data_IF_796212161370
#
_entry.id   IF_796212161370
#
_cell.length_a   1.000
_cell.length_b   1.000
_cell.length_c   1.000
_cell.angle_alpha   90.00
_cell.angle_beta   90.00
_cell.angle_gamma   90.00
#
_symmetry.space_group_name_H-M   'P 1'
#
loop_
_entity.id
_entity.type
_entity.pdbx_description
1 polymer ?
#
# COMPACT_ATOMS: atom_id res chain seq x y z
N UNK A 1 30.94 -10.23 -15.94
CA UNK A 1 30.39 -9.86 -14.53
C UNK A 1 28.94 -9.77 -15.69
N UNK A 2 27.87 -10.81 -15.86
CA UNK A 2 26.80 -10.60 -16.29
C UNK A 2 25.60 -9.55 -16.14
N UNK A 3 25.87 -8.15 -16.22
CA UNK A 3 24.79 -7.27 -16.10
C UNK A 3 23.33 -7.36 -15.62
N UNK A 4 22.68 -8.05 -14.56
CA UNK A 4 21.80 -8.46 -14.73
C UNK A 4 20.91 -7.04 -14.08
N UNK A 5 20.14 -6.82 -15.17
CA UNK A 5 19.09 -5.28 -14.54
C UNK A 5 18.45 -5.59 -13.24
N UNK A 6 18.79 -4.44 -12.45
CA UNK A 6 18.00 -4.75 -10.76
C UNK A 6 16.72 -4.46 -11.57
N UNK A 7 15.96 -5.67 -10.58
CA UNK A 7 14.38 -6.31 -10.96
C UNK A 7 13.61 -4.70 -10.24
N UNK A 8 12.18 -4.67 -10.27
CA UNK A 8 11.34 -3.95 -9.54
C UNK A 8 11.17 -4.72 -8.01
N UNK A 9 10.98 -3.81 -7.58
CA UNK A 9 9.97 -4.42 -6.55
C UNK A 9 9.18 -5.43 -6.46
N UNK A 10 8.21 -5.19 -7.44
CA UNK A 10 7.27 -6.05 -7.63
C UNK A 10 7.60 -7.27 -8.01
N UNK A 11 8.67 -7.44 -9.33
CA UNK A 11 9.40 -8.71 -9.89
C UNK A 11 10.05 -9.15 -8.30
N UNK A 12 10.89 -8.61 -7.31
CA UNK A 12 11.33 -9.03 -6.47
C UNK A 12 10.59 -9.29 -5.35
N UNK A 13 9.79 -9.24 -4.98
CA UNK A 13 8.48 -9.82 -4.20
C UNK A 13 7.82 -10.91 -4.65
N UNK A 14 7.68 -11.03 -5.95
CA UNK A 14 6.91 -12.67 -6.34
C UNK A 14 5.92 -12.25 -6.87
N UNK A 15 5.59 -10.44 -7.73
CA UNK A 15 4.39 -10.28 -8.72
C UNK A 15 3.10 -10.06 -7.65
N UNK A 16 2.31 -10.02 -8.66
CA UNK A 16 1.12 -10.12 -8.21
C UNK A 16 0.34 -11.18 -7.04
N UNK A 17 0.80 -12.48 -7.75
CA UNK A 17 0.21 -13.38 -6.98
C UNK A 17 1.09 -13.47 -5.64
N UNK A 18 1.79 -12.62 -5.05
CA UNK A 18 2.70 -12.62 -3.78
C UNK A 18 1.96 -11.59 -3.25
N UNK A 19 1.04 -10.21 -3.89
CA UNK A 19 0.83 -9.43 -3.13
C UNK A 19 -0.97 -9.71 -2.89
N UNK A 20 -1.35 -10.43 -3.77
CA UNK A 20 -3.06 -11.06 -3.58
C UNK A 20 -2.63 -12.21 -1.82
N UNK A 21 -1.58 -12.61 -2.16
CA UNK A 21 -1.59 -13.59 -0.71
C UNK A 21 -1.77 -13.01 0.18
N UNK A 22 -0.34 -11.88 0.02
CA UNK A 22 -0.33 -10.44 1.43
C UNK A 22 -1.82 -9.74 2.19
N UNK A 23 -2.52 -9.27 0.66
CA UNK A 23 -3.94 -8.66 1.19
C UNK A 23 -4.44 -9.70 1.58
N UNK A 24 -4.89 -10.77 1.20
CA UNK A 24 -5.87 -11.57 1.66
C UNK A 24 -5.38 -12.09 3.41
N UNK A 25 -4.50 -12.01 3.24
CA UNK A 25 -4.18 -12.42 4.94
C UNK A 25 -4.03 -11.46 5.84
N UNK A 26 -3.48 -10.14 5.25
CA UNK A 26 -3.54 -9.24 6.26
C UNK A 26 -4.81 -8.95 6.35
N UNK A 27 -6.12 -8.93 5.59
CA UNK A 27 -7.43 -8.30 5.97
C UNK A 27 -8.00 -9.60 6.72
N UNK A 28 -7.57 -11.02 6.60
CA UNK A 28 -8.31 -11.61 7.61
C UNK A 28 -7.38 -11.52 9.10
N UNK A 29 -6.65 -11.06 9.54
CA UNK A 29 -5.43 -10.36 10.76
C UNK A 29 -6.13 -9.33 11.02
N UNK A 30 -6.49 -8.25 9.97
CA UNK A 30 -7.44 -6.86 10.55
C UNK A 30 -8.63 -7.03 11.36
N UNK A 31 -9.67 -8.15 11.19
CA UNK A 31 -10.73 -8.54 11.22
C UNK A 31 -10.79 -8.62 12.74
N UNK A 32 -9.62 -9.29 13.33
CA UNK A 32 -8.95 -9.41 14.74
C UNK A 32 -8.41 -8.45 15.81
N UNK A 33 -7.75 -7.30 14.70
CA UNK A 33 -7.05 -6.05 15.32
C UNK A 33 -8.41 -4.99 15.81
N UNK A 34 -7.85 -4.89 17.22
CA UNK A 34 -9.18 -3.83 17.96
C UNK A 34 -9.20 -2.54 17.58
N UNK A 35 -8.65 -1.62 16.66
CA UNK A 35 -7.95 -0.71 16.28
C UNK A 35 -9.03 -0.67 14.75
N UNK A 36 -8.52 -1.56 14.25
CA UNK A 36 -8.58 -1.79 12.68
C UNK A 36 -9.70 -2.31 12.36
N UNK A 37 -10.59 -3.28 12.77
CA UNK A 37 -11.45 -3.92 12.97
C UNK A 37 -12.97 -3.14 12.91
N UNK A 38 -12.69 -2.16 13.59
CA UNK A 38 -13.90 -0.78 13.23
C UNK A 38 -13.53 -0.03 11.91
N UNK A 39 -12.76 0.05 11.14
CA UNK A 39 -12.41 0.78 10.26
C UNK A 39 -12.95 0.00 8.95
N UNK A 40 -12.46 -1.11 9.28
CA UNK A 40 -13.24 -2.18 7.58
C UNK A 40 -14.17 -3.14 8.04
N UNK A 41 -14.98 -2.82 8.91
CA UNK A 41 -16.23 -3.46 9.57
C UNK A 41 -17.09 -3.54 8.23
N UNK A 42 -17.77 -2.15 7.07
CA UNK A 42 -18.12 -2.07 5.91
C UNK A 42 -17.21 -2.86 4.58
N UNK A 43 -16.13 -3.29 4.93
CA UNK A 43 -15.03 -3.62 3.51
C UNK A 43 -15.58 -4.88 2.43
N UNK A 44 -15.90 -4.42 1.54
CA UNK A 44 -16.41 -5.75 0.89
C UNK A 44 -15.11 -6.71 0.46
N UNK A 45 -15.56 -8.05 -0.27
CA UNK A 45 -15.09 -8.98 -0.18
C UNK A 45 -13.59 -8.92 -1.40
N UNK A 46 -13.91 -8.25 -2.22
CA UNK A 46 -13.12 -7.94 -3.49
C UNK A 46 -11.64 -6.81 -3.02
N UNK A 47 -11.61 -5.79 -1.73
CA UNK A 47 -10.71 -5.14 -1.29
C UNK A 47 -9.35 -5.83 -1.17
N UNK A 48 -9.54 -6.95 -0.69
CA UNK A 48 -7.92 -7.68 -0.94
C UNK A 48 -7.83 -7.34 -2.12
N UNK A 49 -8.34 -7.79 -3.34
CA UNK A 49 -7.74 -7.78 -4.58
C UNK A 49 -7.03 -6.22 -5.02
N UNK A 50 -8.34 -5.75 -4.63
CA UNK A 50 -7.97 -4.03 -5.38
C UNK A 50 -6.95 -3.60 -4.67
N UNK A 51 -6.52 -3.57 -3.31
CA UNK A 51 -5.34 -3.24 -2.64
C UNK A 51 -4.18 -3.97 -2.91
N UNK A 52 -4.01 -5.28 -3.76
CA UNK A 52 -3.24 -5.79 -4.67
C UNK A 52 -3.11 -5.78 -5.70
N UNK A 53 -3.99 -4.68 -6.69
CA UNK A 53 -3.76 -4.78 -7.93
C UNK A 53 -3.01 -2.85 -7.55
N UNK A 54 -3.57 -2.22 -7.27
CA UNK A 54 -3.16 -0.86 -6.29
C UNK A 54 -1.19 -0.93 -6.29
N UNK A 55 -1.11 -1.71 -4.94
CA UNK A 55 0.62 -2.21 -4.73
C UNK A 55 1.09 -2.41 -5.92
N UNK A 56 0.44 -3.46 -6.63
CA UNK A 56 1.19 -3.98 -7.66
C UNK A 56 1.97 -2.80 -8.78
N UNK A 57 1.01 -2.09 -9.18
CA UNK A 57 1.07 -0.99 -9.86
C UNK A 57 2.17 0.04 -9.59
N UNK A 58 2.37 0.55 -8.17
CA UNK A 58 3.01 1.48 -7.62
C UNK A 58 4.59 0.90 -7.70
N UNK A 59 4.62 -0.44 -7.13
CA UNK A 59 5.84 -1.32 -6.99
C UNK A 59 6.66 -1.63 -7.90
N UNK A 60 6.16 -1.06 -9.70
CA UNK A 60 6.88 -1.41 -10.50
C UNK A 60 5.86 -2.32 -11.56
N UNK A 61 4.99 -2.90 -11.67
CA UNK A 61 4.04 -3.98 -12.04
C UNK A 61 2.76 -2.92 -13.16
N UNK A 62 1.97 -4.17 -13.93
CA UNK A 62 1.26 -3.88 -14.89
C UNK A 62 0.40 -2.51 -14.61
N UNK A 63 -0.40 -1.99 -15.17
CA UNK A 63 -0.86 -0.42 -14.48
C UNK A 63 -2.64 -0.87 -15.05
N UNK A 64 -2.77 -2.10 -14.56
CA UNK A 64 -4.19 -2.77 -14.14
C UNK A 64 -5.05 -2.21 -13.14
N UNK A 65 -4.41 -1.59 -12.10
CA UNK A 65 -5.51 -0.88 -10.88
C UNK A 65 -5.79 0.57 -11.75
N UNK A 66 -5.04 0.93 -12.43
CA UNK A 66 -5.16 2.58 -12.89
C UNK A 66 -6.49 2.28 -14.14
N UNK A 67 -6.08 0.92 -14.72
CA UNK A 67 -6.79 0.42 -16.11
C UNK A 67 -8.46 0.38 -16.04
N UNK A 68 -8.26 -0.16 -14.67
CA UNK A 68 -9.25 -0.95 -14.15
C UNK A 68 -10.52 0.17 -12.84
N UNK A 69 -9.64 0.90 -12.83
CA UNK A 69 -10.51 0.89 -11.26
C UNK A 69 -10.46 2.96 -11.22
N UNK A 70 -9.56 3.71 -12.19
CA UNK A 70 -8.94 4.83 -12.61
C UNK A 70 -7.86 5.83 -11.29
N UNK A 71 -7.14 4.95 -11.20
CA UNK A 71 -5.90 5.41 -10.61
C UNK A 71 -5.63 6.16 -9.31
N UNK A 72 -4.69 6.70 -8.72
CA UNK A 72 -4.44 7.06 -7.81
C UNK A 72 -5.57 8.08 -7.13
N UNK A 73 -6.33 8.76 -8.33
CA UNK A 73 -7.67 9.95 -7.92
C UNK A 73 -9.18 8.68 -7.24
N UNK A 74 -8.86 7.62 -7.80
CA UNK A 74 -9.75 6.77 -7.16
C UNK A 74 -9.17 6.54 -5.80
N UNK A 75 -8.17 5.78 -5.33
CA UNK A 75 -7.61 5.49 -4.48
C UNK A 75 -7.97 6.80 -3.39
N UNK A 76 -7.50 7.89 -3.21
CA UNK A 76 -7.85 9.04 -2.62
C UNK A 76 -9.20 9.15 -2.49
N UNK A 77 -10.25 8.91 -3.61
CA UNK A 77 -11.93 8.84 -3.36
C UNK A 77 -12.16 7.61 -2.08
N UNK A 78 -11.39 6.72 -1.99
CA UNK A 78 -12.47 5.79 -1.24
C UNK A 78 -11.65 5.97 0.34
N UNK A 79 -10.50 7.16 0.22
CA UNK A 79 -10.29 7.49 1.99
C UNK A 79 -10.69 8.61 2.34
N UNK A 80 -11.85 9.21 1.92
CA UNK A 80 -12.22 10.91 2.13
C UNK A 80 -13.33 10.62 3.30
N UNK A 81 -13.36 11.88 3.98
CA UNK A 81 -13.96 11.72 5.49
C UNK A 81 -14.18 10.32 5.75
N UNK A 82 -13.19 9.50 6.38
CA UNK A 82 -12.47 8.18 7.05
C UNK A 82 -12.45 8.59 8.42
N UNK A 83 -11.99 9.72 8.87
CA UNK A 83 -11.42 10.70 10.06
C UNK A 83 -10.25 9.31 10.44
N UNK A 84 -9.21 8.89 9.54
CA UNK A 84 -7.94 8.24 10.19
C UNK A 84 -7.32 8.76 11.00
N UNK A 85 -7.02 7.98 12.42
CA UNK A 85 -5.92 8.33 13.14
C UNK A 85 -4.77 7.98 13.42
N UNK A 86 -3.92 8.68 14.13
CA UNK A 86 -2.36 8.32 13.94
C UNK A 86 -1.87 6.78 14.63
N UNK A 87 -2.84 6.57 15.40
CA UNK A 87 -2.49 4.90 15.91
C UNK A 87 -2.79 4.09 14.97
N UNK A 88 -4.04 3.84 14.42
CA UNK A 88 -5.14 3.39 13.19
C UNK A 88 -3.97 3.03 12.10
N UNK A 89 -3.47 4.15 11.68
CA UNK A 89 -2.09 4.21 10.70
C UNK A 89 -0.76 3.38 11.53
N UNK A 90 -0.44 3.71 12.26
CA UNK A 90 0.60 2.97 13.35
C UNK A 90 0.22 1.24 13.42
N UNK A 91 -0.92 1.21 13.42
CA UNK A 91 -1.60 -0.35 13.78
C UNK A 91 -1.29 -0.77 12.00
N UNK A 92 -2.16 -0.42 11.28
CA UNK A 92 -2.02 -0.65 9.96
C UNK A 92 -0.76 -1.54 9.73
N UNK A 93 -0.16 -0.52 9.54
CA UNK A 93 1.41 -0.92 9.19
C UNK A 93 2.15 -1.84 9.73
N UNK A 94 1.79 -1.71 11.05
CA UNK A 94 2.86 -2.79 12.03
C UNK A 94 2.04 -4.60 11.02
N UNK A 95 0.56 -4.01 11.02
CA UNK A 95 0.21 -5.37 10.95
C UNK A 95 0.38 -5.88 9.28
N UNK A 96 0.63 -5.67 8.35
CA UNK A 96 1.33 -5.55 6.84
C UNK A 96 2.92 -5.88 7.45
N UNK A 97 3.46 -5.89 7.96
CA UNK A 97 4.82 -5.72 8.34
C UNK A 97 5.17 -7.20 8.72
N UNK A 98 4.45 -7.25 9.99
CA UNK A 98 3.67 -8.77 10.75
C UNK A 98 3.50 -9.86 9.44
N UNK A 99 2.52 -9.09 8.57
CA UNK A 99 2.01 -10.46 7.43
C UNK A 99 2.62 -10.65 6.35
N UNK A 100 4.09 -9.87 6.14
CA UNK A 100 4.81 -9.97 5.51
C UNK A 100 5.88 -11.10 5.78
N UNK A 101 6.15 -10.95 6.85
CA UNK A 101 7.10 -11.77 7.92
C UNK A 101 6.59 -13.43 8.28
N UNK A 102 4.90 -13.68 8.38
CA UNK A 102 4.30 -14.45 8.43
C UNK A 102 4.23 -15.43 7.16
N UNK A 103 4.16 -15.06 5.95
CA UNK A 103 4.00 -14.87 4.72
C UNK A 103 5.72 -15.64 4.06
N UNK A 104 6.89 -14.82 4.98
CA UNK A 104 8.22 -15.54 4.41
C UNK A 104 8.44 -14.67 2.95
N UNK A 105 7.71 -13.52 3.10
CA UNK A 105 8.21 -12.13 1.78
C UNK A 105 9.42 -12.06 2.32
N UNK A 106 9.96 -11.69 0.88
CA UNK A 106 11.72 -11.24 0.85
C UNK A 106 11.97 -10.16 2.39
N UNK A 107 13.07 -10.68 3.38
CA UNK A 107 13.15 -10.04 4.19
C UNK A 107 14.72 -9.02 4.03
N UNK A 108 15.29 -9.10 3.32
CA UNK A 108 16.82 -8.12 2.54
C UNK A 108 16.55 -7.06 3.32
N UNK A 109 17.88 -6.42 3.72
CA UNK A 109 17.92 -5.19 3.94
C UNK A 109 17.41 -4.26 2.99
N UNK A 110 17.57 -4.09 2.32
CA UNK A 110 17.13 -3.27 0.95
C UNK A 110 16.15 -3.29 0.51
N UNK A 111 14.90 -4.74 0.31
CA UNK A 111 13.44 -4.75 0.25
C UNK A 111 13.18 -4.03 1.19
N UNK A 112 13.51 -4.35 2.30
CA UNK A 112 12.35 -3.90 3.85
C UNK A 112 12.26 -2.42 3.66
N UNK A 113 14.06 -2.10 3.44
CA UNK A 113 14.03 -0.33 3.86
C UNK A 113 13.18 0.19 2.65
N UNK A 114 13.05 -0.46 1.16
CA UNK A 114 11.88 -0.03 0.15
C UNK A 114 10.55 -0.09 0.76
N UNK A 115 10.12 -0.86 1.21
CA UNK A 115 9.03 -1.51 1.47
C UNK A 115 8.27 -0.74 3.07
N UNK A 116 9.15 -0.29 3.98
CA UNK A 116 8.95 0.46 5.07
C UNK A 116 9.05 2.10 4.53
N UNK A 117 9.50 2.22 3.61
CA UNK A 117 9.56 3.89 3.28
C UNK A 117 8.41 4.17 2.26
N UNK A 118 7.88 3.16 1.61
CA UNK A 118 6.37 3.40 0.67
C UNK A 118 5.74 3.44 1.81
N UNK A 119 5.26 2.30 3.27
CA UNK A 119 3.84 1.62 3.72
C UNK A 119 4.09 3.38 4.70
N UNK A 120 5.41 4.04 5.09
CA UNK A 120 5.51 5.19 5.95
C UNK A 120 5.04 5.98 5.18
N UNK A 121 5.49 6.55 3.79
CA UNK A 121 5.11 7.76 3.10
C UNK A 121 3.18 7.62 2.50
N UNK A 122 2.74 6.34 2.20
CA UNK A 122 1.39 5.80 1.65
C UNK A 122 0.37 6.24 3.00
N UNK A 123 0.84 5.60 3.57
CA UNK A 123 -0.36 5.72 4.95
C UNK A 123 -0.34 7.04 5.61
N UNK A 124 0.94 8.05 5.42
CA UNK A 124 0.77 9.65 5.89
C UNK A 124 -0.81 10.10 5.13
N UNK A 125 -0.37 9.67 3.79
CA UNK A 125 -1.28 10.72 2.39
C UNK A 125 -2.67 9.68 3.06
N UNK A 126 -2.89 8.73 3.14
CA UNK A 126 -4.08 7.91 3.79
C UNK A 126 -5.04 8.81 4.96
N UNK A 127 -4.33 9.12 5.84
CA UNK A 127 -4.60 10.13 7.02
C UNK A 127 -5.22 11.37 6.82
N UNK A 128 -4.13 12.18 5.70
CA UNK A 128 -4.66 13.47 5.33
C UNK A 128 -5.78 13.55 4.31
N UNK A 129 -5.94 12.59 3.39
CA UNK A 129 -6.90 12.62 2.23
C UNK A 129 -8.33 11.54 3.01
N UNK A 130 -7.68 11.64 4.57
CA UNK A 130 -9.32 10.86 5.17
C UNK A 130 -9.95 12.18 6.21
N UNK A 131 -9.62 13.68 6.05
CA UNK A 131 -9.58 14.28 6.60
C UNK A 131 -10.88 15.15 6.11
N UNK A 132 -11.71 15.94 7.06
CA UNK A 132 -12.69 16.33 6.42
C UNK A 132 -12.69 18.10 5.66
N UNK A 133 -12.84 18.17 4.31
CA UNK A 133 -12.22 19.22 3.30
C UNK A 133 -11.24 18.54 2.49
N UNK A 134 -10.39 17.40 2.53
CA UNK A 134 -9.39 17.23 1.66
C UNK A 134 -10.27 16.90 0.22
N UNK A 135 -9.29 17.55 -0.65
CA UNK A 135 -9.86 17.47 -2.03
C UNK A 135 -9.18 15.83 -3.16
N UNK A 136 -9.55 15.93 -4.37
CA UNK A 136 -9.13 15.09 -5.03
C UNK A 136 -8.52 16.22 -6.23
N UNK A 137 -7.17 15.82 -6.58
CA UNK A 137 -6.92 16.38 -7.97
C UNK A 137 -7.44 15.29 -8.57
N UNK A 138 -8.20 15.24 -10.01
CA UNK A 138 -8.48 14.11 -10.87
C UNK A 138 -7.47 13.76 -11.57
N UNK A 139 -6.01 14.55 -11.60
CA UNK A 139 -5.24 13.92 -12.62
C UNK A 139 -3.80 13.49 -11.73
N UNK A 140 -4.27 13.64 -10.95
CA UNK A 140 -3.30 13.15 -9.73
C UNK A 140 -2.13 11.88 -10.10
N UNK A 141 -1.08 12.07 -10.28
CA UNK A 141 -0.29 10.69 -11.01
C UNK A 141 0.30 9.57 -9.94
N UNK A 142 -0.34 8.49 -10.78
CA UNK A 142 0.33 7.48 -10.08
C UNK A 142 1.25 7.09 -9.41
N UNK A 143 1.42 7.06 -8.27
CA UNK A 143 3.23 7.49 -7.03
C UNK A 143 3.69 5.77 -8.08
N UNK A 144 5.26 5.99 -8.40
CA UNK A 144 5.89 4.93 -8.02
C UNK A 144 6.99 4.94 -7.61
N UNK A 145 7.39 3.88 -6.82
CA UNK A 145 7.87 3.56 -5.96
C UNK A 145 9.13 2.16 -6.06
N UNK A 146 10.68 2.70 -6.42
CA UNK A 146 10.98 1.55 -6.36
C UNK A 146 12.54 1.62 -4.89
N UNK A 147 14.01 1.11 -5.10
CA UNK A 147 14.67 1.40 -4.59
C UNK A 147 15.21 2.55 -4.12
N UNK A 148 15.56 2.72 -2.87
CA UNK A 148 16.13 3.98 -2.49
C UNK A 148 15.54 5.07 -2.74
N UNK A 149 13.99 5.18 -2.68
CA UNK A 149 13.02 6.84 -2.99
C UNK A 149 13.17 7.34 -1.36
N UNK A 150 14.28 8.32 -1.28
CA UNK A 150 14.25 9.18 -0.52
C UNK A 150 13.82 10.74 -0.96
N UNK A 151 12.59 10.54 -1.77
CA UNK A 151 12.09 11.98 -2.55
C UNK A 151 12.08 13.22 -2.13
N UNK A 152 13.30 13.47 -0.70
CA UNK A 152 13.26 14.52 0.13
C UNK A 152 12.10 14.53 0.87
N UNK A 153 12.13 15.83 2.33
CA UNK A 153 11.11 15.60 3.27
C UNK A 153 9.90 16.04 2.77
N UNK A 154 8.99 15.08 3.65
CA UNK A 154 7.50 15.41 3.46
C UNK A 154 6.80 16.83 3.55
N UNK A 155 6.33 17.55 2.81
CA UNK A 155 5.77 18.90 3.49
C UNK A 155 4.44 19.08 3.80
N UNK A 156 3.64 17.75 3.51
CA UNK A 156 2.35 18.24 3.97
C UNK A 156 1.29 17.88 2.47
#
# INVERSE_FOLDING_TARGET
MSDTPVPTLYDWLGGLPALQRLTERFYQRVKDDALLAPVFAHMDGEHPAHVAAFLAEVLGGPQAYSAQHGGHAHMIRQHLNRHLAQDQRRAWVALLLDTADELAMPDDPEFRSALVGYLEWGSRLAVINSQPGAVVDADAPMPKWGWGEVKGPYLG
#
